data_IF_741554655392
#
_entry.id   IF_741554655392
#
_cell.length_a   1.000
_cell.length_b   1.000
_cell.length_c   1.000
_cell.angle_alpha   90.00
_cell.angle_beta   90.00
_cell.angle_gamma   90.00
#
_symmetry.space_group_name_H-M   'P 1'
#
loop_
_entity.id
_entity.type
_entity.pdbx_description
1 polymer ?
#
# COMPACT_ATOMS: atom_id res chain seq x y z
N UNK A 1 6.96 8.76 -10.84
CA UNK A 1 5.63 7.58 -11.79
C UNK A 1 4.64 8.64 -11.74
N UNK A 2 4.36 8.78 -13.49
CA UNK A 2 2.91 9.70 -13.91
C UNK A 2 2.10 8.71 -13.32
N UNK A 3 0.85 9.32 -13.38
CA UNK A 3 -0.16 8.61 -13.40
C UNK A 3 -1.00 7.85 -14.73
N UNK A 4 -0.63 8.26 -15.89
CA UNK A 4 -0.61 7.43 -17.10
C UNK A 4 0.47 6.42 -17.14
N UNK A 5 1.57 6.57 -16.79
CA UNK A 5 2.61 5.57 -16.84
C UNK A 5 1.91 4.35 -15.49
N UNK A 6 1.27 5.08 -14.83
CA UNK A 6 0.68 4.09 -14.06
C UNK A 6 -0.37 3.40 -14.46
N UNK A 7 -1.00 4.03 -15.25
CA UNK A 7 -2.26 2.83 -15.70
C UNK A 7 -1.95 1.98 -16.83
N UNK A 8 -0.55 2.16 -17.53
CA UNK A 8 0.19 1.59 -18.59
C UNK A 8 0.64 -0.04 -17.74
N UNK A 9 1.83 0.55 -16.39
CA UNK A 9 2.68 -0.59 -15.98
C UNK A 9 1.59 -1.33 -14.83
N UNK A 10 0.01 -0.86 -14.71
CA UNK A 10 -0.62 -1.81 -14.14
C UNK A 10 -2.07 -1.72 -14.43
N UNK A 11 -2.53 -2.52 -15.54
CA UNK A 11 -3.57 -2.21 -16.28
C UNK A 11 -4.76 -3.10 -15.26
N UNK A 12 -3.78 -4.26 -14.55
CA UNK A 12 -4.62 -5.24 -13.58
C UNK A 12 -5.24 -4.46 -12.45
N UNK A 13 -6.15 -4.93 -11.57
CA UNK A 13 -5.95 -4.66 -10.63
C UNK A 13 -5.05 -5.69 -9.13
N UNK A 14 -5.09 -6.54 -9.25
CA UNK A 14 -3.98 -7.46 -8.64
C UNK A 14 -3.12 -6.36 -8.76
N UNK A 15 -2.10 -6.41 -9.76
CA UNK A 15 -0.79 -5.59 -10.16
C UNK A 15 -1.12 -4.17 -9.13
N UNK A 16 -2.32 -3.58 -9.49
CA UNK A 16 -2.48 -1.62 -8.81
C UNK A 16 -2.05 -2.23 -7.44
N UNK A 17 -3.12 -3.25 -7.03
CA UNK A 17 -3.23 -3.75 -5.49
C UNK A 17 -1.68 -4.11 -4.70
N UNK A 18 -0.97 -5.26 -5.32
CA UNK A 18 0.21 -5.45 -5.18
C UNK A 18 1.39 -4.44 -5.00
N UNK A 19 1.09 -3.06 -5.92
CA UNK A 19 1.98 -2.48 -5.74
C UNK A 19 1.69 -1.65 -4.59
N UNK A 20 0.33 -1.09 -4.83
CA UNK A 20 0.14 -0.09 -3.24
C UNK A 20 0.74 -0.62 -2.27
N UNK A 21 0.49 -2.16 -1.74
CA UNK A 21 0.79 -2.96 -0.91
C UNK A 21 2.55 -2.64 -0.62
N UNK A 22 3.39 -2.93 -1.83
CA UNK A 22 4.77 -2.71 -1.84
C UNK A 22 5.27 -1.30 -1.48
N UNK A 23 4.24 -0.38 -2.19
CA UNK A 23 4.91 1.01 -1.24
C UNK A 23 4.70 1.35 -0.20
N UNK A 24 3.28 0.75 0.54
CA UNK A 24 2.93 1.04 1.52
C UNK A 24 3.95 0.17 2.68
N UNK A 25 5.00 -1.18 2.40
CA UNK A 25 5.08 -1.45 3.45
C UNK A 25 6.73 -0.46 3.24
N UNK A 26 7.40 -0.08 2.16
CA UNK A 26 8.28 1.11 1.67
C UNK A 26 8.29 2.27 2.61
N UNK A 27 7.21 2.96 2.52
CA UNK A 27 6.77 3.94 3.11
C UNK A 27 7.11 3.83 4.46
N UNK A 28 6.97 2.70 4.95
CA UNK A 28 7.30 2.49 6.70
C UNK A 28 5.79 3.00 7.60
N UNK A 29 4.41 2.10 7.79
CA UNK A 29 2.82 2.57 8.05
C UNK A 29 3.54 2.76 9.71
N UNK A 30 3.92 4.04 9.94
CA UNK A 30 3.69 4.82 11.34
C UNK A 30 3.00 5.38 11.60
N UNK A 31 2.15 4.47 13.03
CA UNK A 31 0.81 5.31 13.41
C UNK A 31 1.34 6.52 13.41
N UNK A 32 0.68 7.86 13.07
CA UNK A 32 0.40 8.88 13.88
C UNK A 32 -0.47 8.97 15.48
N UNK A 33 -0.84 7.95 15.67
CA UNK A 33 -2.37 8.32 17.22
C UNK A 33 -1.41 7.33 17.98
N UNK A 34 -0.51 6.41 17.85
CA UNK A 34 0.01 5.48 18.47
C UNK A 34 1.58 4.88 18.28
N UNK A 35 2.38 5.74 17.39
CA UNK A 35 3.78 5.86 17.16
C UNK A 35 4.04 4.28 16.99
N UNK A 36 3.33 3.08 16.55
CA UNK A 36 3.73 1.87 16.76
C UNK A 36 4.06 1.36 15.30
N UNK A 37 5.18 0.76 15.21
CA UNK A 37 5.95 0.86 13.95
C UNK A 37 5.80 -1.02 13.44
N UNK A 38 4.74 -1.95 14.16
CA UNK A 38 4.39 -3.06 13.84
C UNK A 38 2.79 -3.16 13.14
N UNK A 39 2.40 -3.07 12.16
CA UNK A 39 0.80 -2.69 12.09
C UNK A 39 0.81 -4.28 10.82
N UNK A 40 -0.21 -4.71 10.80
CA UNK A 40 -0.68 -5.49 9.87
C UNK A 40 -1.32 -5.54 8.80
N UNK A 41 -0.91 -6.05 7.49
CA UNK A 41 -1.55 -5.78 6.43
C UNK A 41 -2.84 -6.57 6.58
N UNK A 42 -4.02 -5.69 6.59
CA UNK A 42 -5.16 -6.79 5.94
C UNK A 42 -5.57 -6.67 4.76
N UNK A 43 -5.52 -7.69 4.27
CA UNK A 43 -5.59 -8.18 3.12
C UNK A 43 -6.98 -8.05 2.15
N UNK A 44 -8.12 -7.98 3.17
CA UNK A 44 -9.81 -7.90 2.85
C UNK A 44 -9.93 -6.67 2.90
N UNK A 45 -9.44 -5.13 3.66
CA UNK A 45 -9.32 -3.97 3.62
C UNK A 45 -8.44 -3.10 2.90
N UNK A 46 -7.32 -3.90 2.17
CA UNK A 46 -6.25 -3.39 1.67
C UNK A 46 -5.38 -2.23 2.14
N UNK A 47 -5.73 -2.39 3.35
CA UNK A 47 -4.98 -1.39 4.50
C UNK A 47 -4.10 -1.88 5.64
N UNK A 48 -3.18 -1.01 6.47
CA UNK A 48 -2.65 -1.36 7.48
C UNK A 48 -3.43 -0.96 8.76
N UNK A 49 -3.90 -1.88 9.51
CA UNK A 49 -4.24 -1.75 11.10
C UNK A 49 -3.52 -1.61 12.04
N UNK A 50 -3.44 -1.03 12.76
CA UNK A 50 -2.77 -1.07 14.21
C UNK A 50 -3.21 -1.73 15.08
#
# INVERSE_FOLDING_TARGET
>A
MNILDFAINYPDEESCRKKFKEQRDQMGVTCRHCNCKEHYWLENKQAYEC
#
